data_IF_155045991040
#
_entry.id   IF_155045991040
#
_cell.length_a   1.000
_cell.length_b   1.000
_cell.length_c   1.000
_cell.angle_alpha   90.00
_cell.angle_beta   90.00
_cell.angle_gamma   90.00
#
_symmetry.space_group_name_H-M   'P 1'
#
loop_
_entity.id
_entity.type
_entity.pdbx_description
1 polymer ?
#
# COMPACT_ATOMS: atom_id res chain seq x y z
N UNK A 1 12.46 8.22 10.00
CA UNK A 1 11.37 7.19 10.50
C UNK A 1 10.20 7.59 10.23
N UNK A 2 9.55 6.44 9.79
CA UNK A 2 7.82 6.50 9.00
C UNK A 2 6.92 6.66 10.51
N UNK A 3 7.76 6.24 11.80
CA UNK A 3 6.54 6.38 12.95
C UNK A 3 6.01 7.88 13.50
N UNK A 4 7.02 8.46 13.20
CA UNK A 4 7.20 10.21 13.57
C UNK A 4 5.82 10.42 12.29
N UNK A 5 5.62 9.95 11.37
CA UNK A 5 4.66 10.29 10.06
C UNK A 5 3.08 10.55 10.59
N UNK A 6 2.85 9.40 11.13
CA UNK A 6 1.42 9.65 11.53
C UNK A 6 1.33 10.78 11.92
N UNK A 7 1.93 11.24 13.01
CA UNK A 7 1.77 12.74 13.26
C UNK A 7 2.31 14.09 12.50
N UNK A 8 3.21 13.67 12.04
CA UNK A 8 3.35 14.56 10.84
C UNK A 8 2.35 14.77 9.29
N UNK A 9 1.50 13.41 9.35
CA UNK A 9 0.66 13.46 8.11
C UNK A 9 -0.07 14.38 7.92
N UNK A 10 -0.83 14.86 9.07
CA UNK A 10 -1.87 15.83 9.02
C UNK A 10 -0.81 17.51 8.79
N UNK A 11 0.24 17.76 8.97
CA UNK A 11 0.78 18.76 8.57
C UNK A 11 1.36 18.87 7.13
N UNK A 12 1.94 17.77 6.67
CA UNK A 12 2.04 17.70 5.76
C UNK A 12 0.58 17.68 4.49
N UNK A 13 -0.37 16.70 4.85
CA UNK A 13 -1.62 17.12 4.28
C UNK A 13 -1.96 18.22 4.31
N UNK A 14 -1.93 19.04 4.92
CA UNK A 14 -1.87 21.07 4.94
C UNK A 14 -1.68 21.63 4.23
N UNK A 15 0.10 21.57 3.75
CA UNK A 15 0.91 22.04 2.99
C UNK A 15 0.36 21.56 1.68
N UNK A 16 0.53 20.33 1.53
CA UNK A 16 0.04 19.72 -0.18
C UNK A 16 -1.55 20.27 -0.18
N UNK A 17 -2.35 20.70 0.34
CA UNK A 17 -3.76 21.21 0.03
C UNK A 17 -3.59 22.63 -0.24
N UNK A 18 -2.84 23.42 0.11
CA UNK A 18 -2.47 24.89 -0.04
C UNK A 18 -1.60 24.91 -1.60
N UNK A 19 -1.03 23.61 -2.19
CA UNK A 19 -0.91 23.59 -3.47
C UNK A 19 -1.66 22.86 -4.54
N UNK A 20 -2.79 22.69 -4.21
CA UNK A 20 -3.85 22.08 -4.86
C UNK A 20 -4.26 22.60 -5.90
N UNK A 21 -4.76 24.03 -5.66
CA UNK A 21 -5.27 24.94 -6.65
C UNK A 21 -4.47 25.03 -7.81
N UNK A 22 -3.65 24.27 -8.50
CA UNK A 22 -3.24 24.27 -9.78
C UNK A 22 -2.86 22.91 -10.45
N UNK A 23 -2.93 21.90 -9.65
CA UNK A 23 -2.64 20.69 -10.11
C UNK A 23 -3.72 19.46 -10.53
N UNK A 24 -3.50 18.68 -11.22
CA UNK A 24 -4.10 17.19 -11.80
C UNK A 24 -4.22 16.74 -10.37
N UNK A 25 -4.92 15.58 -9.68
CA UNK A 25 -5.38 15.03 -9.01
C UNK A 25 -5.56 13.48 -9.45
N UNK A 26 -4.37 12.91 -9.21
CA UNK A 26 -4.16 11.51 -9.35
C UNK A 26 -4.26 10.42 -8.19
N UNK A 27 -4.98 9.26 -8.67
CA UNK A 27 -5.26 8.24 -7.43
C UNK A 27 -4.54 7.38 -8.07
N UNK A 28 -3.59 6.51 -7.03
CA UNK A 28 -2.45 5.30 -7.10
C UNK A 28 -3.76 3.99 -7.30
N UNK A 29 -4.75 4.22 -5.74
CA UNK A 29 -5.19 2.86 -4.97
C UNK A 29 -6.91 3.28 -6.01
N UNK A 30 -7.32 3.88 -6.80
CA UNK A 30 -8.54 3.89 -7.48
C UNK A 30 -8.59 3.19 -8.74
N UNK A 31 -9.24 2.22 -8.70
CA UNK A 31 -9.83 1.40 -9.75
C UNK A 31 -11.09 2.17 -10.35
N UNK A 32 -10.84 2.38 -11.60
CA UNK A 32 -12.48 3.06 -12.39
C UNK A 32 -12.74 2.00 -13.11
N UNK A 33 -13.52 1.40 -13.46
CA UNK A 33 -14.30 0.42 -14.00
C UNK A 33 -16.10 0.54 -14.19
N UNK A 34 -16.24 -0.31 -15.61
CA UNK A 34 -17.41 -0.57 -15.72
C UNK A 34 -17.96 -1.90 -15.03
N UNK A 35 -18.71 -2.05 -14.29
CA UNK A 35 -18.88 -3.21 -13.29
C UNK A 35 -19.81 -3.93 -13.78
N UNK A 36 -19.96 -5.23 -14.44
CA UNK A 36 -20.30 -6.13 -13.93
C UNK A 36 -20.95 -6.82 -12.51
N UNK A 37 -22.01 -7.79 -12.65
CA UNK A 37 -22.05 -8.97 -11.19
C UNK A 37 -21.26 -9.22 -10.76
N UNK A 38 -20.34 -10.07 -11.81
CA UNK A 38 -19.07 -10.63 -11.34
C UNK A 38 -17.93 -9.80 -11.00
N UNK A 39 -17.48 -8.40 -11.48
CA UNK A 39 -16.68 -7.73 -10.70
C UNK A 39 -17.39 -7.16 -9.34
N UNK A 40 -18.46 -7.02 -9.06
CA UNK A 40 -18.97 -6.33 -7.69
C UNK A 40 -18.72 -7.36 -7.02
N UNK A 41 -19.01 -8.61 -7.22
CA UNK A 41 -19.24 -10.17 -6.36
C UNK A 41 -17.19 -9.70 -5.63
N UNK A 42 -16.58 -9.82 -6.65
CA UNK A 42 -14.97 -9.86 -6.62
C UNK A 42 -14.92 -8.96 -5.85
N UNK A 43 -15.02 -7.46 -5.86
CA UNK A 43 -15.03 -6.23 -5.53
C UNK A 43 -15.42 -6.47 -4.13
N UNK A 44 -16.30 -7.00 -3.57
CA UNK A 44 -17.22 -6.63 -2.10
C UNK A 44 -16.04 -7.86 -1.72
N UNK A 45 -15.81 -9.23 -2.04
CA UNK A 45 -14.96 -10.48 -1.24
C UNK A 45 -13.43 -9.84 -1.02
N UNK A 46 -12.80 -9.03 -1.92
CA UNK A 46 -12.02 -7.78 -1.70
C UNK A 46 -11.34 -7.41 -0.62
N UNK A 47 -12.68 -6.26 -0.45
CA UNK A 47 -13.06 -5.89 0.34
C UNK A 47 -13.01 -6.32 1.85
N UNK A 48 -13.58 -7.05 2.04
CA UNK A 48 -13.76 -8.25 3.12
C UNK A 48 -11.96 -8.67 3.82
N UNK A 49 -11.88 -8.91 2.84
CA UNK A 49 -10.16 -9.76 2.80
C UNK A 49 -9.47 -8.55 3.36
N UNK A 50 -9.55 -7.26 2.63
CA UNK A 50 -8.37 -6.14 3.45
C UNK A 50 -9.53 -6.16 4.60
N UNK A 51 -10.41 -5.72 5.02
CA UNK A 51 -10.78 -5.20 6.36
C UNK A 51 -10.24 -6.48 7.18
N UNK A 52 -10.47 -7.59 7.07
CA UNK A 52 -9.63 -8.88 8.05
C UNK A 52 -8.66 -8.83 8.36
N UNK A 53 -7.56 -8.19 7.10
CA UNK A 53 -6.51 -7.82 7.26
C UNK A 53 -5.89 -6.66 8.07
N UNK A 54 -6.42 -5.84 7.94
CA UNK A 54 -6.36 -4.61 8.62
C UNK A 54 -6.61 -4.41 9.84
N UNK A 55 -7.53 -5.57 10.48
CA UNK A 55 -7.71 -5.57 11.50
C UNK A 55 -7.29 -6.72 12.49
N UNK A 56 -6.29 -7.65 11.82
CA UNK A 56 -5.59 -9.06 11.92
C UNK A 56 -4.41 -8.27 13.30
N UNK A 57 -4.19 -9.28 14.08
CA UNK A 57 -3.30 -9.29 14.64
C UNK A 57 -2.65 -9.55 14.27
N UNK A 58 -1.37 -9.21 14.31
CA UNK A 58 -0.10 -9.10 13.37
C UNK A 58 0.94 -10.09 14.98
N UNK A 59 0.86 -10.04 15.67
CA UNK A 59 1.60 -10.91 16.95
C UNK A 59 1.09 -12.04 17.12
N UNK A 60 -0.29 -11.85 17.07
CA UNK A 60 -0.59 -13.52 16.95
C UNK A 60 -0.61 -14.64 15.62
N UNK A 61 -0.52 -13.92 14.89
CA UNK A 61 -0.23 -14.68 13.06
C UNK A 61 -1.11 -15.61 13.06
N UNK A 62 -2.08 -15.49 13.78
CA UNK A 62 -3.39 -16.53 13.18
C UNK A 62 -3.94 -16.36 11.83
N UNK A 63 -3.87 -15.69 11.12
CA UNK A 63 -4.81 -15.44 10.36
C UNK A 63 -3.91 -16.05 9.00
N UNK A 64 -4.59 -16.81 8.13
CA UNK A 64 -3.57 -17.68 7.09
C UNK A 64 -3.25 -17.06 6.28
N UNK A 65 -3.56 -15.66 5.54
CA UNK A 65 -2.87 -14.83 4.63
C UNK A 65 -1.63 -14.35 5.29
N UNK A 66 -1.47 -13.94 6.80
CA UNK A 66 -0.44 -13.25 7.69
C UNK A 66 0.78 -14.49 7.13
N UNK A 67 -0.03 -15.74 8.11
CA UNK A 67 0.83 -17.19 8.04
C UNK A 67 1.53 -16.91 6.58
N UNK A 68 1.02 -17.05 5.24
CA UNK A 68 1.51 -17.41 4.09
C UNK A 68 2.73 -15.92 3.94
N UNK A 69 2.22 -14.89 3.90
CA UNK A 69 3.40 -13.60 3.73
C UNK A 69 4.39 -13.98 4.56
N UNK A 70 4.21 -14.23 6.10
CA UNK A 70 5.30 -14.29 7.19
C UNK A 70 6.40 -15.64 6.74
N UNK A 71 5.95 -16.66 5.94
CA UNK A 71 6.91 -17.21 5.03
C UNK A 71 7.43 -16.81 3.67
N UNK A 72 7.70 -15.81 3.52
CA UNK A 72 8.23 -15.12 2.21
C UNK A 72 8.61 -14.20 3.26
N UNK A 73 8.11 -13.22 3.70
CA UNK A 73 8.87 -12.08 4.01
C UNK A 73 9.28 -12.46 6.11
N UNK A 74 10.33 -11.68 6.57
CA UNK A 74 10.60 -11.82 7.44
C UNK A 74 9.59 -10.81 8.71
N UNK A 75 9.11 -11.72 9.36
CA UNK A 75 8.65 -11.06 10.60
C UNK A 75 9.39 -10.36 12.10
N UNK A 76 10.78 -9.79 11.26
CA UNK A 76 11.33 -9.09 12.28
C UNK A 76 10.94 -7.44 12.47
N UNK A 77 10.02 -7.52 11.80
CA UNK A 77 9.33 -5.73 11.29
C UNK A 77 9.37 -4.98 12.91
N UNK A 78 9.76 -3.61 13.07
CA UNK A 78 9.79 -3.16 14.52
C UNK A 78 8.57 -2.07 14.64
N UNK A 79 8.01 -1.91 13.45
CA UNK A 79 6.84 -0.99 13.25
C UNK A 79 5.84 -1.73 11.94
N UNK A 80 4.11 -1.92 12.19
CA UNK A 80 3.48 -1.77 11.15
C UNK A 80 2.40 -0.87 11.20
N UNK A 81 2.05 -0.18 9.81
CA UNK A 81 1.08 0.43 9.29
C UNK A 81 0.13 -0.24 8.21
N UNK A 82 -0.78 -0.29 8.63
CA UNK A 82 -2.05 -0.63 8.47
C UNK A 82 -3.33 0.88 7.49
N UNK A 83 -3.36 0.00 6.03
CA UNK A 83 -4.58 1.73 5.50
C UNK A 83 -3.65 3.08 5.43
N UNK A 84 -2.37 2.96 5.07
CA UNK A 84 -1.49 4.51 5.06
C UNK A 84 -1.92 5.68 4.13
N UNK A 85 -2.90 6.40 4.30
CA UNK A 85 -2.92 7.35 3.42
C UNK A 85 -2.01 8.34 3.46
N UNK A 86 -1.53 8.75 1.95
CA UNK A 86 -0.64 9.44 1.42
C UNK A 86 -1.45 10.53 0.70
N UNK A 87 -0.56 11.91 0.78
CA UNK A 87 -0.86 12.74 -0.97
C UNK A 87 0.99 13.17 -0.75
N UNK A 88 1.16 13.99 -2.27
CA UNK A 88 1.80 14.44 -2.53
C UNK A 88 1.86 15.42 -3.69
N UNK A 89 2.77 16.26 -3.89
CA UNK A 89 2.40 17.04 -5.04
C UNK A 89 3.85 16.88 -5.87
N UNK A 90 3.97 16.76 -7.06
CA UNK A 90 4.76 17.07 -8.38
C UNK A 90 4.25 16.84 -9.86
N UNK A 91 5.28 17.99 -9.85
CA UNK A 91 4.83 18.74 -11.07
C UNK A 91 3.56 19.18 -11.46
N UNK A 92 2.93 19.88 -10.77
CA UNK A 92 1.56 20.14 -10.50
C UNK A 92 0.03 19.18 -10.53
N UNK A 93 0.74 17.99 -10.34
CA UNK A 93 0.09 16.82 -10.18
C UNK A 93 0.44 16.50 -8.99
N UNK A 94 -1.07 16.37 -7.85
CA UNK A 94 -1.58 15.94 -6.80
C UNK A 94 -1.43 14.07 -7.03
N UNK A 95 -0.75 13.35 -6.26
CA UNK A 95 -1.12 12.00 -6.30
C UNK A 95 -1.51 11.42 -5.04
N UNK A 96 -2.04 11.06 -4.67
CA UNK A 96 -2.85 10.35 -3.82
C UNK A 96 -2.63 8.94 -4.02
N UNK A 97 -2.81 7.82 -2.49
CA UNK A 97 -2.79 7.10 -2.31
C UNK A 97 -3.06 6.40 -1.10
N UNK A 98 -3.06 5.43 -1.20
CA UNK A 98 -3.37 4.19 0.65
C UNK A 98 -2.67 3.67 0.27
N UNK A 99 -1.68 2.61 0.95
CA UNK A 99 -0.52 1.66 1.81
C UNK A 99 -1.73 0.67 2.33
N UNK A 100 -1.84 -0.44 1.64
CA UNK A 100 -2.20 -1.84 2.32
C UNK A 100 -1.51 -2.13 3.57
N UNK A 101 -0.90 -2.54 3.50
CA UNK A 101 0.29 -2.79 4.52
C UNK A 101 1.80 -2.57 4.54
N UNK A 102 2.50 -1.77 5.10
CA UNK A 102 3.73 -1.66 5.25
C UNK A 102 4.61 -1.91 6.52
N UNK A 103 5.86 -2.72 6.54
CA UNK A 103 6.49 -3.18 7.64
C UNK A 103 7.92 -2.39 7.66
N UNK A 104 7.83 -1.49 8.30
CA UNK A 104 8.96 -1.57 8.74
C UNK A 104 10.10 -2.29 9.48
N UNK A 105 11.32 -2.56 9.07
CA UNK A 105 12.22 -2.99 10.00
C UNK A 105 13.69 -2.03 9.97
N UNK A 106 14.70 -2.35 11.02
CA UNK A 106 16.04 -1.48 11.41
C UNK A 106 16.55 -1.05 10.37
N UNK A 107 16.41 -1.32 9.40
CA UNK A 107 16.97 -1.07 7.89
C UNK A 107 16.57 -0.82 6.71
N UNK A 108 15.28 -1.07 6.38
CA UNK A 108 14.51 -1.51 5.13
C UNK A 108 12.88 -1.25 5.30
N UNK A 109 12.06 -1.09 4.29
CA UNK A 109 10.60 -1.35 4.51
C UNK A 109 10.40 -1.98 3.79
N UNK A 110 9.27 -2.25 4.04
CA UNK A 110 8.31 -3.09 3.00
C UNK A 110 7.41 -3.04 2.94
N UNK A 111 6.69 -2.84 1.70
CA UNK A 111 5.17 -2.24 1.05
C UNK A 111 4.75 -3.21 0.51
N UNK A 112 3.21 -3.76 0.95
CA UNK A 112 2.84 -4.91 0.56
C UNK A 112 1.58 -4.59 0.26
N UNK A 113 0.99 -4.86 -0.93
CA UNK A 113 -0.43 -4.12 -1.49
C UNK A 113 -1.42 -5.56 -2.08
N UNK A 114 -2.32 -5.58 -0.80
CA UNK A 114 -3.10 -7.04 -1.71
C UNK A 114 -4.19 -6.64 -2.71
N UNK A 115 -4.08 -7.67 -3.66
CA UNK A 115 -4.87 -8.03 -4.77
C UNK A 115 -5.47 -9.43 -4.57
N UNK A 116 -6.90 -9.60 -5.67
CA UNK A 116 -7.67 -10.59 -5.63
C UNK A 116 -6.56 -11.44 -6.37
N UNK A 117 -6.24 -10.92 -7.83
CA UNK A 117 -5.62 -11.98 -8.42
C UNK A 117 -5.15 -10.81 -9.82
N UNK A 118 -4.86 -11.19 -10.67
CA UNK A 118 -3.94 -10.51 -12.04
C UNK A 118 -2.84 -9.71 -11.36
N UNK A 119 -2.02 -10.17 -10.54
CA UNK A 119 -0.88 -9.07 -10.18
C UNK A 119 0.10 -9.10 -11.35
N UNK A 120 -0.20 -9.41 -12.38
CA UNK A 120 0.75 -9.13 -13.27
C UNK A 120 0.42 -7.97 -14.47
N UNK A 121 -0.61 -7.58 -13.88
CA UNK A 121 -1.26 -6.30 -14.80
C UNK A 121 0.03 -4.68 -14.30
N UNK A 122 0.38 -4.44 -15.20
CA UNK A 122 1.35 -3.31 -15.14
C UNK A 122 1.37 -1.74 -14.53
N UNK A 123 -0.50 -1.82 -14.01
CA UNK A 123 -0.59 -0.78 -13.83
C UNK A 123 -0.67 -1.10 -12.35
N UNK A 124 -0.41 -1.98 -11.23
CA UNK A 124 -0.16 -2.51 -10.06
C UNK A 124 1.03 -2.24 -9.78
N UNK A 125 2.50 -1.80 -10.97
CA UNK A 125 3.40 -1.81 -10.87
C UNK A 125 3.51 -0.65 -10.90
N UNK A 126 2.88 0.31 -11.68
CA UNK A 126 2.78 1.87 -11.50
C UNK A 126 2.08 2.44 -9.67
N UNK A 127 1.51 1.49 -9.74
CA UNK A 127 0.44 2.35 -8.18
C UNK A 127 1.79 1.90 -7.04
N UNK A 128 2.07 1.20 -6.89
CA UNK A 128 3.51 0.28 -5.84
C UNK A 128 4.74 1.43 -6.05
N UNK A 129 4.96 1.35 -7.44
CA UNK A 129 6.09 2.43 -7.70
C UNK A 129 6.47 3.81 -7.32
N UNK A 130 4.68 4.47 -7.28
CA UNK A 130 4.30 5.48 -6.26
C UNK A 130 4.35 5.44 -5.03
N UNK A 131 3.70 4.39 -4.65
CA UNK A 131 4.21 4.24 -2.87
C UNK A 131 5.64 4.54 -2.80
N UNK A 132 5.95 3.65 -3.19
CA UNK A 132 7.63 3.46 -2.96
C UNK A 132 8.52 4.93 -3.19
N UNK A 133 8.13 5.64 -4.10
CA UNK A 133 8.59 6.90 -4.32
C UNK A 133 8.18 7.83 -3.17
N UNK A 134 6.81 7.90 -2.81
CA UNK A 134 6.65 8.89 -1.63
C UNK A 134 7.32 8.26 -0.28
N UNK A 135 7.31 6.84 0.30
CA UNK A 135 8.21 6.49 1.48
C UNK A 135 9.61 6.45 1.36
N UNK A 136 9.81 6.82 0.20
CA UNK A 136 12.09 6.93 -0.06
C UNK A 136 11.92 8.17 -0.05
N UNK A 137 10.79 9.61 -0.07
CA UNK A 137 10.76 10.78 0.12
C UNK A 137 11.19 10.98 1.58
N UNK A 138 10.84 10.52 2.64
CA UNK A 138 10.12 10.47 4.25
C UNK A 138 10.92 9.64 4.78
N UNK A 139 11.71 9.03 4.32
CA UNK A 139 12.57 7.48 4.73
C UNK A 139 13.93 7.60 4.33
N UNK A 140 14.91 7.29 5.27
CA UNK A 140 16.19 6.77 3.98
C UNK A 140 16.21 5.33 4.30
N UNK A 141 15.43 4.56 4.57
CA UNK A 141 15.70 3.09 4.75
C UNK A 141 15.30 2.86 3.20
N UNK A 142 15.51 1.48 3.10
CA UNK A 142 15.64 1.02 1.21
C UNK A 142 14.15 0.51 1.36
N UNK A 143 13.54 0.78 0.61
CA UNK A 143 11.75 0.65 0.36
C UNK A 143 11.97 -1.26 -0.63
N UNK A 144 11.36 -2.21 -0.43
CA UNK A 144 10.99 -3.02 -0.94
C UNK A 144 9.59 -2.77 -1.09
N UNK A 145 8.73 -3.27 -2.27
CA UNK A 145 7.24 -3.53 -2.80
C UNK A 145 7.13 -4.66 -3.46
N UNK A 146 5.39 -5.07 -3.02
CA UNK A 146 5.42 -6.90 -2.49
C UNK A 146 4.01 -6.54 -3.10
N UNK A 147 3.69 -7.02 -4.75
CA UNK A 147 2.03 -7.45 -4.86
C UNK A 147 1.96 -9.04 -3.67
N UNK A 148 0.38 -9.10 -3.35
CA UNK A 148 -0.03 -10.36 -2.64
C UNK A 148 -1.13 -10.42 -3.15
N UNK A 149 -1.07 -11.37 -4.79
CA UNK A 149 -2.68 -12.08 -4.93
C UNK A 149 -3.11 -13.35 -3.84
N UNK A 150 -4.25 -12.52 -3.29
CA UNK A 150 -4.61 -13.21 -2.37
C UNK A 150 -5.70 -14.66 -2.30
N UNK A 151 -6.05 -14.98 -3.90
CA UNK A 151 -6.74 -15.89 -3.97
C UNK A 151 -5.85 -16.92 -4.49
N UNK A 152 -4.68 -16.24 -5.67
CA UNK A 152 -3.75 -17.06 -6.37
C UNK A 152 -2.28 -17.96 -5.44
N UNK A 153 -2.71 -17.08 -4.17
CA UNK A 153 -1.65 -17.39 -3.32
C UNK A 153 -0.21 -16.87 -3.57
N UNK A 154 0.03 -15.79 -4.44
CA UNK A 154 1.38 -15.45 -4.95
C UNK A 154 1.73 -14.25 -4.09
N UNK A 155 3.03 -13.93 -3.72
CA UNK A 155 3.44 -12.92 -3.13
C UNK A 155 4.52 -12.79 -4.72
N UNK A 156 4.60 -11.79 -4.71
CA UNK A 156 5.56 -11.06 -6.05
C UNK A 156 5.99 -9.75 -5.47
N UNK A 157 7.76 -10.23 -5.65
CA UNK A 157 8.10 -8.84 -5.29
C UNK A 157 8.30 -7.76 -6.73
N UNK A 158 8.65 -6.51 -6.56
CA UNK A 158 8.18 -5.60 -7.73
C UNK A 158 10.39 -5.37 -7.95
N UNK A 159 10.61 -5.66 -9.15
CA UNK A 159 11.91 -4.90 -9.31
C UNK A 159 11.89 -3.64 -9.64
N UNK A 160 12.73 -3.27 -9.74
CA UNK A 160 12.85 -1.41 -10.38
C UNK A 160 13.37 -1.82 -11.82
#
# INVERSE_FOLDING_TARGET
EITKHTDGEVIDKKEIKINYEVGENKHFSKESDILDIDSVKAMKYGTLIHEELEYADFDKKNNKYLEKLFNVISSDYINVYREYEFSYQENNIVYNGVIDLMLEYDDYINIIDYKLKNIMDEKYNLQLRGYKKYIESISNKVVNIYLYSLIEDKILKIED
#
